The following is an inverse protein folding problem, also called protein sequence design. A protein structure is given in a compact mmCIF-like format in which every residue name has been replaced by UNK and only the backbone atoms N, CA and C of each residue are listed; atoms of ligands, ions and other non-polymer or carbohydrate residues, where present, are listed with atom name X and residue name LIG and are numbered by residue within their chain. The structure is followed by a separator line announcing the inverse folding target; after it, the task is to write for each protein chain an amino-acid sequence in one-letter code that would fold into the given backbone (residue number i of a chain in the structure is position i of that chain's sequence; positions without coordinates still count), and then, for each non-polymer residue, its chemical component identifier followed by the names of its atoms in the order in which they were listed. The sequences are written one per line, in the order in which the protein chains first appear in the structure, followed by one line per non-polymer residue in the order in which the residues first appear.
data_IF_034541482853
#
_entry.id   IF_034541482853
#
_cell.length_a   1.000
_cell.length_b   1.000
_cell.length_c   1.000
_cell.angle_alpha   90.00
_cell.angle_beta   90.00
_cell.angle_gamma   90.00
#
_symmetry.space_group_name_H-M   'P 1'
#
loop_
_entity.id
_entity.type
_entity.pdbx_description
1 polymer ?
#
# COMPACT_ATOMS: atom_id res chain seq x y z
N UNK A 1 30.87 3.66 -6.81
CA UNK A 1 31.33 4.20 -7.72
C UNK A 1 30.10 4.89 -7.67
N UNK A 2 29.95 6.85 -7.27
CA UNK A 2 29.23 7.61 -7.13
C UNK A 2 28.22 7.99 -8.69
N UNK A 3 26.64 7.57 -8.62
CA UNK A 3 25.78 7.86 -9.76
C UNK A 3 25.82 9.18 -9.49
N UNK A 4 26.35 10.22 -8.67
CA UNK A 4 25.94 12.02 -8.01
C UNK A 4 25.52 12.72 -9.67
N UNK A 5 25.95 12.54 -10.70
CA UNK A 5 25.53 13.08 -11.82
C UNK A 5 25.02 12.39 -12.69
N UNK A 6 24.38 11.49 -12.58
CA UNK A 6 23.90 10.10 -13.55
C UNK A 6 22.30 10.59 -13.94
N UNK A 7 21.90 10.75 -15.39
CA UNK A 7 20.37 11.20 -15.67
C UNK A 7 19.63 10.15 -14.95
N UNK A 8 17.83 10.92 -14.54
CA UNK A 8 17.31 9.72 -14.19
C UNK A 8 16.85 8.92 -15.13
N UNK A 9 16.81 8.86 -16.44
CA UNK A 9 16.56 8.43 -17.57
C UNK A 9 17.67 6.89 -17.41
N UNK A 10 18.95 7.03 -17.35
CA UNK A 10 20.11 5.72 -17.15
C UNK A 10 19.76 5.23 -15.95
N UNK A 11 19.49 5.97 -15.06
CA UNK A 11 18.89 4.96 -13.73
C UNK A 11 18.40 3.87 -13.75
N UNK A 12 17.00 4.83 -14.41
CA UNK A 12 15.81 3.79 -15.04
C UNK A 12 16.09 2.92 -15.47
N UNK A 13 16.93 2.92 -16.75
CA UNK A 13 17.35 2.06 -17.60
C UNK A 13 18.20 0.60 -17.25
N UNK A 14 19.30 1.42 -16.24
CA UNK A 14 20.27 0.38 -15.69
C UNK A 14 19.91 -0.02 -14.54
N UNK A 15 19.15 0.31 -13.73
CA UNK A 15 18.91 -0.37 -12.63
C UNK A 15 17.61 -1.32 -12.57
N UNK A 16 16.47 -0.24 -13.12
CA UNK A 16 14.93 -1.21 -13.51
C UNK A 16 14.67 -1.82 -15.06
N UNK A 17 15.28 -2.01 -15.92
CA UNK A 17 14.92 -1.85 -17.49
C UNK A 17 13.98 -1.72 -17.93
N UNK A 18 13.79 -0.09 -17.53
CA UNK A 18 12.47 0.70 -18.45
C UNK A 18 12.97 1.63 -19.36
N UNK A 19 12.75 1.84 -20.33
CA UNK A 19 13.64 2.67 -21.09
C UNK A 19 12.71 4.31 -21.04
N UNK A 20 11.65 4.21 -20.31
CA UNK A 20 10.92 5.70 -20.43
C UNK A 20 10.28 5.73 -18.80
N UNK A 21 9.68 6.78 -18.70
CA UNK A 21 8.97 7.21 -17.76
C UNK A 21 7.42 7.24 -18.09
N UNK A 22 6.90 6.77 -16.77
CA UNK A 22 5.29 6.94 -16.78
C UNK A 22 4.78 8.05 -16.02
N UNK A 23 3.62 9.16 -16.86
CA UNK A 23 2.87 9.75 -16.38
C UNK A 23 3.83 10.94 -15.85
N UNK A 24 4.22 11.51 -14.93
CA UNK A 24 4.92 12.59 -14.33
C UNK A 24 5.71 11.80 -13.47
N UNK A 25 6.56 10.98 -14.07
CA UNK A 25 7.43 10.61 -12.91
C UNK A 25 8.73 11.07 -12.64
N UNK A 26 9.65 11.33 -14.38
CA UNK A 26 10.38 12.16 -14.17
C UNK A 26 10.54 13.73 -13.81
N UNK A 27 9.37 14.52 -13.66
CA UNK A 27 8.99 15.37 -13.19
C UNK A 27 9.42 15.98 -12.01
N UNK A 28 8.58 14.88 -11.12
CA UNK A 28 8.83 14.79 -10.01
C UNK A 28 10.39 13.83 -9.23
N UNK A 29 10.86 13.18 -9.79
CA UNK A 29 12.34 12.76 -10.04
C UNK A 29 13.42 14.11 -10.13
N UNK A 30 13.37 14.53 -10.77
CA UNK A 30 14.04 16.07 -11.13
C UNK A 30 13.63 17.11 -9.96
N UNK A 31 12.48 17.47 -9.52
CA UNK A 31 12.45 18.30 -8.48
C UNK A 31 12.42 17.49 -7.19
N UNK A 32 12.18 16.48 -6.69
CA UNK A 32 13.01 16.23 -5.42
C UNK A 32 14.48 16.03 -5.19
N UNK A 33 14.84 15.95 -6.92
CA UNK A 33 16.47 15.95 -6.63
C UNK A 33 16.74 17.20 -6.79
N UNK A 34 16.55 18.35 -7.49
CA UNK A 34 16.34 19.58 -6.89
C UNK A 34 16.02 20.08 -5.56
N UNK A 35 16.31 19.35 -4.37
CA UNK A 35 16.25 19.76 -3.08
C UNK A 35 14.69 19.93 -2.62
N UNK A 36 14.07 19.97 -3.50
CA UNK A 36 12.60 20.32 -3.45
C UNK A 36 11.26 19.33 -2.77
N UNK A 37 10.85 19.66 -1.93
CA UNK A 37 9.74 18.74 -0.99
C UNK A 37 8.44 18.42 -2.08
N UNK A 38 8.09 17.42 -2.05
CA UNK A 38 6.49 16.61 -2.91
C UNK A 38 5.57 15.96 -2.15
N UNK A 39 4.47 16.49 -2.41
CA UNK A 39 3.34 15.46 -2.19
C UNK A 39 2.69 14.82 -3.44
N UNK A 40 2.48 13.51 -3.33
CA UNK A 40 1.96 12.91 -4.89
C UNK A 40 1.16 12.08 -4.59
N UNK A 41 0.00 12.72 -5.23
CA UNK A 41 -1.75 12.04 -5.12
C UNK A 41 -1.57 11.18 -6.61
N UNK A 42 -1.61 9.49 -6.45
CA UNK A 42 -1.44 9.56 -7.87
C UNK A 42 -2.27 7.69 -7.86
N UNK A 43 -2.86 7.06 -9.08
CA UNK A 43 -3.35 5.69 -8.80
C UNK A 43 -2.16 4.90 -8.52
N UNK A 44 -2.78 4.04 -8.17
CA UNK A 44 -1.84 2.34 -7.63
C UNK A 44 -1.87 2.16 -8.92
N UNK A 45 -0.33 1.56 -8.87
CA UNK A 45 0.03 0.63 -10.64
C UNK A 45 1.11 1.66 -11.35
N UNK A 46 0.83 2.89 -10.61
CA UNK A 46 1.77 3.86 -12.29
C UNK A 46 3.44 3.76 -11.70
N UNK A 47 3.41 3.76 -10.68
CA UNK A 47 5.13 3.49 -10.36
C UNK A 47 5.45 4.34 -9.35
N UNK A 48 4.77 4.73 -8.60
CA UNK A 48 5.37 5.77 -7.45
C UNK A 48 6.52 5.47 -6.18
N UNK A 49 6.79 4.37 -6.16
CA UNK A 49 7.96 3.87 -5.45
C UNK A 49 9.47 4.51 -6.34
N UNK A 50 9.06 4.27 -7.75
CA UNK A 50 10.49 5.13 -8.59
C UNK A 50 10.59 6.60 -8.14
N UNK A 51 9.38 7.35 -7.93
CA UNK A 51 9.87 8.83 -7.55
C UNK A 51 10.84 8.94 -6.12
N UNK A 52 10.68 7.70 -5.62
CA UNK A 52 11.57 8.14 -4.14
C UNK A 52 12.96 7.20 -4.38
N UNK A 53 13.03 5.81 -4.95
CA UNK A 53 13.89 4.69 -5.36
C UNK A 53 15.11 5.89 -6.02
N UNK A 54 14.67 6.35 -7.40
CA UNK A 54 15.72 6.57 -8.27
C UNK A 54 16.06 8.17 -7.66
N UNK A 55 15.72 9.13 -6.71
CA UNK A 55 16.20 10.27 -6.22
C UNK A 55 17.28 9.29 -4.89
N UNK A 56 17.44 7.78 -4.22
CA UNK A 56 17.65 7.53 -3.29
C UNK A 56 19.12 6.70 -4.18
N UNK A 57 19.28 6.12 -5.47
CA UNK A 57 20.03 5.54 -5.46
C UNK A 57 20.81 6.54 -6.37
N UNK A 58 20.67 7.89 -6.66
CA UNK A 58 21.48 8.93 -7.51
C UNK A 58 22.02 10.00 -6.10
N UNK A 59 21.42 10.27 -5.12
CA UNK A 59 21.69 11.52 -4.12
C UNK A 59 22.78 10.59 -3.14
N UNK A 60 23.68 10.89 -2.94
CA UNK A 60 24.40 10.60 -1.56
C UNK A 60 23.92 10.80 -0.29
N UNK A 61 23.80 9.50 0.43
CA UNK A 61 23.23 9.65 1.62
C UNK A 61 22.73 8.71 1.73
N UNK A 62 21.61 8.11 2.75
CA UNK A 62 20.94 7.30 3.37
C UNK A 62 19.38 8.01 2.92
N UNK A 63 18.77 6.97 1.71
CA UNK A 63 17.16 7.19 2.21
C UNK A 63 16.65 6.79 2.99
N UNK A 64 15.54 6.99 3.79
CA UNK A 64 14.62 6.43 4.79
C UNK A 64 13.44 6.72 4.28
N UNK A 65 12.54 4.92 4.31
CA UNK A 65 11.07 5.19 3.76
C UNK A 65 10.15 4.84 4.64
N UNK A 66 9.08 5.43 5.25
CA UNK A 66 8.71 5.18 6.46
C UNK A 66 7.29 4.41 5.45
N UNK A 67 6.98 3.47 5.54
CA UNK A 67 5.67 2.31 5.42
C UNK A 67 4.88 1.71 6.33
N UNK A 68 3.64 1.40 6.50
CA UNK A 68 2.68 0.67 7.44
C UNK A 68 2.69 -0.45 6.85
N UNK A 69 3.20 -0.91 5.75
CA UNK A 69 2.91 -2.06 5.24
C UNK A 69 4.50 -3.06 5.36
N UNK A 70 4.47 -3.97 6.66
CA UNK A 70 5.05 -5.31 6.78
C UNK A 70 5.88 -5.86 5.09
N UNK A 71 5.06 -6.29 4.67
CA UNK A 71 4.86 -7.26 3.64
C UNK A 71 5.80 -6.48 2.01
N UNK A 72 5.10 -5.30 1.89
CA UNK A 72 5.47 -4.70 1.04
C UNK A 72 6.72 -3.93 1.43
N UNK A 73 7.45 -3.55 2.32
CA UNK A 73 8.76 -3.81 2.78
C UNK A 73 9.53 -4.74 2.15
N UNK A 74 9.71 -5.82 2.50
CA UNK A 74 9.91 -6.94 2.20
C UNK A 74 10.30 -7.29 0.71
N UNK A 75 8.64 -7.23 0.04
CA UNK A 75 9.03 -7.57 -1.42
C UNK A 75 9.88 -5.76 -2.13
N UNK A 76 10.01 -5.16 -1.72
CA UNK A 76 10.57 -3.71 -2.47
C UNK A 76 12.03 -3.51 -2.05
N UNK A 77 12.39 -4.50 -0.66
CA UNK A 77 13.77 -4.55 -0.36
C UNK A 77 14.25 -5.63 -1.62
N UNK A 78 13.88 -6.89 -1.38
CA UNK A 78 14.17 -8.20 -2.23
C UNK A 78 13.98 -7.73 -3.52
N UNK A 79 13.48 -6.84 -4.44
CA UNK A 79 13.49 -6.58 -5.80
C UNK A 79 14.57 -5.80 -5.66
N UNK A 80 14.63 -4.62 -5.06
CA UNK A 80 15.81 -4.33 -4.99
C UNK A 80 17.06 -4.64 -5.17
N UNK A 81 17.55 -5.51 -4.09
CA UNK A 81 18.69 -6.21 -4.14
C UNK A 81 19.00 -7.14 -5.20
N UNK A 82 17.53 -7.94 -5.55
CA UNK A 82 17.93 -8.51 -7.36
C UNK A 82 18.57 -7.10 -8.04
N UNK A 83 18.45 -6.25 -8.33
CA UNK A 83 18.59 -4.99 -9.03
C UNK A 83 20.50 -4.48 -9.11
N UNK A 84 20.75 -4.96 -7.72
CA UNK A 84 21.71 -5.05 -6.89
C UNK A 84 22.16 -3.79 -6.09
N UNK A 85 20.92 -2.60 -5.29
CA UNK A 85 20.67 -2.08 -4.77
C UNK A 85 20.59 -2.33 -3.35
N UNK A 86 21.23 -2.20 -2.46
CA UNK A 86 21.78 -1.91 -1.04
C UNK A 86 20.56 -1.31 -0.65
N UNK A 87 19.59 -2.59 -0.17
CA UNK A 87 18.46 -1.80 0.44
C UNK A 87 18.09 -2.88 1.88
N UNK A 88 17.93 -2.15 2.82
CA UNK A 88 16.86 -3.01 4.05
C UNK A 88 15.50 -2.59 4.53
N UNK A 89 14.79 -3.99 5.40
CA UNK A 89 13.79 -3.03 6.24
C UNK A 89 14.02 -3.50 7.57
N UNK A 90 13.18 -2.33 8.03
CA UNK A 90 13.26 -2.72 9.83
C UNK A 90 11.58 -2.55 10.14
N UNK A 91 11.47 -4.02 11.19
CA UNK A 91 10.20 -3.42 11.48
C UNK A 91 10.50 -4.73 12.66
N UNK A 92 8.81 -4.80 13.34
CA UNK A 92 8.35 -5.48 14.37
C UNK A 92 8.45 -7.09 13.72
N UNK A 93 8.67 -7.58 12.57
CA UNK A 93 8.94 -9.04 12.71
C UNK A 93 10.39 -9.20 12.56
N UNK A 94 11.19 -8.77 12.82
CA UNK A 94 12.97 -8.98 12.54
C UNK A 94 13.29 -9.22 14.97
N UNK A 95 13.82 -10.97 13.97
CA UNK A 95 14.75 -11.55 15.28
C UNK A 95 15.23 -10.46 15.58
N UNK A 96 16.17 -10.64 16.20
CA UNK A 96 17.40 -9.39 17.34
C UNK A 96 18.65 -9.89 16.59
N UNK A 97 19.25 -10.81 16.07
CA UNK A 97 20.45 -11.00 15.56
C UNK A 97 19.97 -9.80 14.08
N UNK A 98 19.07 -10.40 13.08
CA UNK A 98 18.82 -9.63 12.28
C UNK A 98 18.46 -8.20 11.72
N UNK A 99 18.33 -7.92 13.04
CA UNK A 99 18.13 -6.82 13.34
C UNK A 99 19.05 -5.73 13.55
N UNK A 100 19.92 -6.64 14.56
CA UNK A 100 21.67 -5.85 14.94
C UNK A 100 22.21 -6.16 13.84
N UNK A 101 22.29 -6.74 12.77
CA UNK A 101 22.67 -7.26 11.60
C UNK A 101 22.82 -5.75 10.77
N UNK A 102 21.25 -5.20 10.84
CA UNK A 102 20.75 -4.21 10.07
C UNK A 102 21.18 -2.70 10.50
N UNK A 103 21.53 -2.56 11.63
CA UNK A 103 21.73 -1.74 12.30
C UNK A 103 23.44 -1.31 12.31
N UNK A 104 24.33 -2.78 12.45
CA UNK A 104 25.71 -2.16 11.84
C UNK A 104 25.57 -2.01 10.00
N UNK A 105 24.95 -2.41 9.77
CA UNK A 105 25.09 -1.89 8.08
C UNK A 105 24.83 -0.39 7.75
N UNK A 106 23.50 -0.22 8.96
CA UNK A 106 23.61 1.21 8.95
C UNK A 106 24.32 2.38 9.01
N UNK A 107 24.86 1.75 10.41
CA UNK A 107 26.20 2.68 10.72
C UNK A 107 27.36 2.87 9.73
N UNK A 108 27.68 1.89 9.16
CA UNK A 108 29.10 1.54 8.18
C UNK A 108 28.70 2.07 7.01
N UNK A 109 27.73 2.75 6.34
CA UNK A 109 27.04 3.54 5.19
C UNK A 109 26.49 2.13 4.08
N UNK A 110 27.06 0.77 4.61
CA UNK A 110 26.24 -0.09 3.12
C UNK A 110 25.21 -0.27 2.91
N UNK A 111 24.42 0.31 3.66
CA UNK A 111 22.89 0.43 3.02
C UNK A 111 22.09 2.03 2.78
N UNK A 112 22.09 1.39 1.41
CA UNK A 112 21.61 3.10 0.65
C UNK A 112 19.89 3.43 0.92
N UNK A 113 19.01 2.14 1.09
CA UNK A 113 17.71 2.71 0.96
C UNK A 113 17.03 1.83 2.67
N UNK A 114 16.41 2.38 3.19
CA UNK A 114 15.99 1.64 4.70
C UNK A 114 14.19 2.15 4.75
N UNK A 115 13.57 1.06 4.83
CA UNK A 115 11.90 0.90 4.82
C UNK A 115 11.38 0.46 6.31
N UNK A 116 11.47 1.48 6.85
CA UNK A 116 10.82 1.45 8.14
C UNK A 116 9.23 1.52 8.74
N UNK A 117 8.88 0.94 9.46
CA UNK A 117 7.63 1.24 9.99
C UNK A 117 7.29 2.35 11.40
N UNK A 118 6.78 3.69 11.46
CA UNK A 118 7.06 4.43 12.00
C UNK A 118 7.14 4.61 13.64
N UNK A 119 6.89 3.64 14.30
CA UNK A 119 7.03 3.10 15.29
C UNK A 119 8.27 2.66 15.42
N UNK A 120 9.40 2.55 14.59
CA UNK A 120 11.21 2.18 14.87
C UNK A 120 11.59 3.63 15.50
N UNK A 121 11.10 4.80 15.42
CA UNK A 121 12.12 6.03 15.91
C UNK A 121 11.18 6.08 17.79
N UNK A 122 10.64 5.22 18.04
CA UNK A 122 10.49 5.36 19.50
C UNK A 122 11.80 4.53 20.20
N UNK A 123 12.41 3.54 19.18
CA UNK A 123 13.44 2.81 19.66
C UNK A 123 14.44 3.83 19.80
N UNK A 124 15.45 3.56 20.81
CA UNK A 124 16.74 4.80 20.60
C UNK A 124 17.71 4.02 19.91
N UNK A 125 17.82 2.79 20.27
CA UNK A 125 19.10 1.70 18.84
C UNK A 125 18.65 2.38 17.55
N UNK A 126 17.71 2.36 17.20
CA UNK A 126 17.24 2.61 16.07
C UNK A 126 17.85 4.21 15.18
N UNK A 127 17.34 4.97 16.28
CA UNK A 127 17.78 6.92 16.22
C UNK A 127 19.55 6.81 16.47
N UNK A 128 20.03 6.03 17.07
CA UNK A 128 21.14 5.77 17.62
C UNK A 128 22.35 5.01 16.19
N UNK A 129 21.61 4.40 15.61
CA UNK A 129 22.12 3.81 14.10
C UNK A 129 21.73 5.04 13.16
N UNK A 130 20.86 5.72 12.76
CA UNK A 130 20.95 6.70 12.02
C UNK A 130 22.28 7.97 12.35
N UNK A 131 22.44 7.81 13.54
CA UNK A 131 23.30 9.51 13.98
C UNK A 131 24.53 9.65 13.50
N UNK A 132 24.81 10.45 12.78
CA UNK A 132 25.75 10.66 12.44
C UNK A 132 26.29 10.24 10.68
N UNK A 133 24.49 9.68 10.23
CA UNK A 133 24.68 9.26 8.91
C UNK A 133 23.62 10.72 7.89
N UNK A 134 23.93 11.26 6.92
CA UNK A 134 23.78 11.89 6.00
C UNK A 134 22.65 11.36 5.43
N UNK A 135 21.19 12.35 6.11
CA UNK A 135 19.64 11.60 5.08
C UNK A 135 19.51 12.14 3.99
N UNK A 136 19.43 11.57 3.16
CA UNK A 136 19.69 12.63 1.53
C UNK A 136 17.79 12.79 1.22
N UNK A 137 17.17 11.34 1.67
CA UNK A 137 15.68 11.89 1.32
C UNK A 137 14.72 11.28 2.88
N UNK A 138 13.97 11.41 3.02
CA UNK A 138 12.82 10.97 3.71
C UNK A 138 11.21 10.69 2.96
N UNK A 139 11.20 9.41 2.52
CA UNK A 139 9.98 8.99 1.92
C UNK A 139 8.67 8.48 2.71
N UNK A 140 7.46 9.03 2.20
CA UNK A 140 6.40 8.50 3.33
C UNK A 140 5.06 7.83 2.42
N UNK A 141 5.67 6.91 2.35
CA UNK A 141 4.59 5.72 1.67
C UNK A 141 3.07 5.65 2.61
N UNK A 142 2.34 5.58 2.02
CA UNK A 142 0.40 6.13 2.13
C UNK A 142 0.39 6.66 3.19
N UNK A 143 0.90 8.11 2.65
CA UNK A 143 0.67 9.20 3.95
C UNK A 143 -0.43 9.75 3.53
N UNK A 144 -1.39 9.21 3.69
CA UNK A 144 -3.29 9.35 3.95
C UNK A 144 -3.26 8.82 5.27
N UNK A 145 -2.18 7.56 6.09
CA UNK A 145 -2.30 7.25 6.96
C UNK A 145 -2.01 8.43 8.20
N UNK A 146 -1.56 9.68 7.90
CA UNK A 146 -1.67 10.91 8.98
C UNK A 146 -2.76 11.62 9.03
N UNK A 147 -3.43 11.62 8.33
CA UNK A 147 -5.31 12.25 9.05
C UNK A 147 -6.19 11.51 9.38
N UNK A 148 -7.02 11.53 10.34
CA UNK A 148 -7.59 11.11 11.08
C UNK A 148 -9.29 11.01 9.71
N UNK A 149 -8.93 11.80 9.07
CA UNK A 149 -10.16 11.89 7.81
C UNK A 149 -9.64 10.72 6.87
N UNK A 150 -8.30 10.71 6.91
CA UNK A 150 -7.96 8.91 6.05
C UNK A 150 -8.62 8.18 6.42
N UNK A 151 -8.37 7.14 5.67
CA UNK A 151 -9.51 5.78 5.73
C UNK A 151 -8.84 4.51 6.17
N UNK A 152 -7.29 4.90 6.90
CA UNK A 152 -6.53 4.20 7.62
C UNK A 152 -5.50 4.77 8.27
N UNK A 153 -6.27 5.65 8.96
CA UNK A 153 -5.45 6.48 10.32
C UNK A 153 -4.41 5.36 11.28
N UNK A 154 -3.44 6.11 11.20
CA UNK A 154 -2.34 5.28 12.06
C UNK A 154 -1.55 6.95 13.08
N UNK A 155 -1.91 6.77 14.17
CA UNK A 155 -1.13 7.59 14.97
C UNK A 155 0.24 7.88 15.23
N UNK A 156 0.94 6.69 15.32
CA UNK A 156 1.96 6.78 15.11
C UNK A 156 3.34 7.76 13.42
N UNK A 157 2.14 8.04 12.33
CA UNK A 157 2.41 8.58 11.03
C UNK A 157 1.84 10.20 11.58
N UNK A 158 1.60 10.51 12.92
CA UNK A 158 1.23 12.08 13.50
C UNK A 158 2.89 12.49 13.91
N UNK A 159 3.86 11.27 14.50
CA UNK A 159 4.87 11.51 15.15
C UNK A 159 6.14 11.93 13.73
N UNK A 160 5.21 11.66 12.61
CA UNK A 160 6.39 11.84 11.41
C UNK A 160 7.03 13.24 11.21
N UNK A 161 6.47 14.45 11.73
CA UNK A 161 6.88 15.60 11.71
C UNK A 161 8.65 15.16 12.58
N UNK A 162 7.97 14.94 13.99
CA UNK A 162 9.71 14.91 14.65
C UNK A 162 10.61 13.66 14.31
N UNK A 163 10.22 13.02 13.67
CA UNK A 163 11.02 12.00 13.02
C UNK A 163 11.72 12.94 11.78
N UNK A 164 11.39 13.50 11.62
CA UNK A 164 11.81 14.96 9.94
C UNK A 164 12.95 15.63 11.20
N UNK A 165 12.43 15.83 12.38
CA UNK A 165 13.14 16.85 12.38
C UNK A 165 14.54 16.28 12.96
N UNK A 166 14.65 14.80 13.81
CA UNK A 166 15.52 14.22 14.32
C UNK A 166 16.49 13.56 12.90
N UNK A 167 15.73 13.68 11.74
CA UNK A 167 16.71 13.53 10.83
C UNK A 167 17.43 14.35 10.14
N UNK A 168 17.32 15.23 10.84
CA UNK A 168 18.04 17.11 10.09
C UNK A 168 17.01 17.58 8.97
N UNK A 169 15.64 17.02 8.67
CA UNK A 169 14.94 17.65 7.64
C UNK A 169 15.23 17.27 6.75
N UNK A 170 15.50 16.55 6.11
CA UNK A 170 15.95 15.88 4.96
C UNK A 170 14.45 16.34 3.70
N UNK A 171 15.15 16.35 2.73
CA UNK A 171 14.08 16.47 1.73
C UNK A 171 13.63 15.15 1.85
N UNK A 172 11.64 16.06 1.49
CA UNK A 172 10.80 15.08 2.08
C UNK A 172 9.30 14.79 0.87
N UNK A 173 10.17 13.11 0.29
CA UNK A 173 8.21 12.84 -0.91
C UNK A 173 7.03 12.25 -0.16
N UNK A 174 5.95 12.39 -0.38
CA UNK A 174 4.69 11.67 0.83
C UNK A 174 4.22 10.81 -0.64
N UNK A 175 3.92 10.43 -0.49
CA UNK A 175 3.03 9.27 -1.52
C UNK A 175 1.90 8.84 -0.83
N UNK A 176 0.54 9.05 -1.70
CA UNK A 176 -0.54 7.90 -1.36
C UNK A 176 -1.30 7.69 -2.42
N UNK A 177 -2.28 6.87 -2.95
CA UNK A 177 -3.06 6.69 -4.36
C UNK A 177 -4.29 7.49 -3.73
N UNK A 178 -4.56 7.71 -2.88
CA UNK A 178 -6.12 8.20 -2.23
C UNK A 178 -5.67 9.50 -1.08
N UNK A 179 -6.12 10.41 -1.39
CA UNK A 179 -6.41 11.58 -0.80
C UNK A 179 -7.44 13.08 -0.77
N UNK A 180 -8.79 13.14 0.10
CA UNK A 180 -9.16 14.02 0.07
C UNK A 180 -8.61 15.12 0.31
N UNK A 181 -8.96 16.63 -0.26
CA UNK A 181 -8.76 17.70 -0.34
C UNK A 181 -8.12 18.09 1.52
N UNK A 182 -9.00 17.43 2.24
CA UNK A 182 -9.17 17.70 3.59
C UNK A 182 -7.42 17.19 3.94
N UNK A 183 -7.42 15.22 3.37
CA UNK A 183 -6.43 14.44 3.76
C UNK A 183 -5.04 15.25 3.37
N UNK A 184 -5.45 15.80 1.83
CA UNK A 184 -3.63 16.63 1.62
C UNK A 184 -3.61 17.86 2.42
N UNK A 185 -4.23 18.34 2.55
CA UNK A 185 -3.61 19.41 3.74
C UNK A 185 -3.10 19.00 5.04
N UNK A 186 -3.48 18.09 5.50
CA UNK A 186 -3.49 17.30 6.75
C UNK A 186 -1.78 16.96 6.79
N UNK A 187 -1.71 16.22 5.44
CA UNK A 187 -0.66 15.82 5.07
C UNK A 187 0.73 16.69 4.92
N UNK A 188 -0.05 17.92 4.12
CA UNK A 188 1.15 18.84 4.13
C UNK A 188 1.59 19.99 5.08
N UNK A 189 0.50 20.03 6.10
CA UNK A 189 0.64 20.90 7.33
C UNK A 189 1.96 19.95 8.44
N UNK A 190 1.34 18.29 8.36
CA UNK A 190 1.96 17.54 9.32
C UNK A 190 3.47 17.57 9.01
N UNK A 191 3.49 17.44 7.54
CA UNK A 191 5.37 16.85 7.22
C UNK A 191 5.59 18.10 6.78
N UNK A 192 5.21 19.43 6.88
CA UNK A 192 5.63 20.96 6.55
C UNK A 192 6.43 21.15 5.11
N UNK A 193 5.69 20.27 4.40
CA UNK A 193 6.03 20.38 2.26
C UNK A 193 5.40 21.44 1.90
N UNK A 194 4.93 22.93 2.25
CA UNK A 194 4.96 23.94 2.02
C UNK A 194 6.33 24.68 2.68
N UNK A 195 6.96 24.62 2.84
CA UNK A 195 8.17 25.13 3.50
C UNK A 195 9.28 25.08 2.18
N UNK A 196 9.37 26.29 1.62
CA UNK A 196 9.99 26.29 0.46
C UNK A 196 9.59 26.52 -0.74
N UNK A 197 9.97 25.52 -2.02
CA UNK A 197 9.55 25.16 -2.67
C UNK A 197 8.83 23.73 -3.24
N UNK A 198 7.90 23.08 -1.98
CA UNK A 198 7.06 22.50 -2.06
C UNK A 198 6.23 21.94 -2.95
N UNK A 199 5.67 21.03 -3.98
CA UNK A 199 4.74 20.70 -5.19
C UNK A 199 3.97 19.95 -4.51
N UNK A 200 3.11 20.30 -4.84
CA UNK A 200 1.91 18.48 -5.20
C UNK A 200 1.71 18.49 -6.66
N UNK A 201 1.62 17.07 -7.18
CA UNK A 201 2.04 16.58 -8.23
C UNK A 201 0.26 15.51 -8.06
N UNK A 202 -0.41 15.93 -8.55
CA UNK A 202 -1.74 15.01 -9.02
C UNK A 202 -1.63 14.23 -10.20
N UNK A 203 -2.22 12.72 -9.89
CA UNK A 203 -2.12 12.20 -11.25
C UNK A 203 -3.29 12.00 -11.70
N UNK A 204 -4.54 12.26 -11.33
CA UNK A 204 -6.16 12.12 -11.50
C UNK A 204 -6.43 10.73 -10.76
N UNK A 205 -7.41 10.33 -11.09
CA UNK A 205 -7.88 9.19 -10.66
C UNK A 205 -8.73 8.00 -11.96
N UNK A 206 -8.11 8.70 -12.80
CA UNK A 206 -8.79 7.56 -13.92
C UNK A 206 -7.53 6.52 -14.42
N UNK A 207 -8.16 5.52 -14.52
CA UNK A 207 -7.84 4.11 -15.03
C UNK A 207 -8.68 3.61 -16.22
N UNK A 208 -8.44 4.19 -17.38
CA UNK A 208 -9.56 3.49 -18.27
C UNK A 208 -9.09 2.19 -18.89
N UNK A 209 -8.48 1.53 -18.64
CA UNK A 209 -8.19 -0.13 -18.68
C UNK A 209 -9.23 -0.56 -17.60
N UNK A 210 -9.78 0.03 -16.62
CA UNK A 210 -10.89 -0.86 -15.59
C UNK A 210 -12.07 -0.20 -16.00
N UNK A 211 -12.78 -1.41 -16.22
CA UNK A 211 -14.04 -1.55 -16.56
C UNK A 211 -15.07 -1.69 -15.21
N UNK A 212 -15.48 -0.31 -14.85
CA UNK A 212 -16.48 -0.24 -13.32
C UNK A 212 -18.08 -0.62 -13.74
N UNK A 213 -18.28 -1.39 -13.07
CA UNK A 213 -19.42 -1.95 -13.15
C UNK A 213 -20.21 -2.36 -11.47
N UNK A 214 -21.91 -1.96 -11.90
CA UNK A 214 -22.57 -2.24 -10.90
C UNK A 214 -23.93 -3.41 -11.42
N UNK A 215 -24.04 -4.03 -10.41
CA UNK A 215 -24.89 -5.04 -10.48
C UNK A 215 -25.78 -5.12 -9.37
N UNK A 216 -26.90 -4.80 -9.37
CA UNK A 216 -28.39 -5.19 -8.21
C UNK A 216 -28.27 -6.34 -8.43
N UNK A 217 -28.01 -7.36 -6.53
CA UNK A 217 -28.51 -8.69 -6.36
C UNK A 217 -29.33 -8.74 -5.04
N UNK A 218 -29.89 -9.86 -5.43
CA UNK A 218 -31.05 -10.00 -3.92
C UNK A 218 -30.85 -11.36 -3.23
N UNK A 219 -30.10 -11.69 -3.94
CA UNK A 219 -29.86 -12.94 -2.69
C UNK A 219 -28.16 -13.66 -3.18
N UNK A 220 -27.42 -14.61 -1.94
CA UNK A 220 -26.51 -14.91 -2.26
C UNK A 220 -26.11 -16.11 -3.53
N UNK A 221 -27.29 -16.25 -4.07
CA UNK A 221 -27.53 -17.45 -4.93
C UNK A 221 -27.00 -17.02 -6.23
N UNK A 222 -27.42 -15.83 -6.54
CA UNK A 222 -27.47 -14.03 -7.11
C UNK A 222 -25.71 -13.96 -7.49
N UNK A 223 -25.45 -13.43 -5.91
CA UNK A 223 -24.09 -13.51 -5.96
C UNK A 223 -23.14 -14.33 -6.40
N UNK A 224 -23.04 -15.74 -6.20
CA UNK A 224 -22.75 -16.95 -6.47
C UNK A 224 -22.82 -17.11 -8.06
N UNK A 225 -23.75 -16.81 -8.92
CA UNK A 225 -24.02 -16.91 -10.01
C UNK A 225 -23.20 -16.34 -11.21
N UNK A 226 -23.17 -14.87 -10.35
CA UNK A 226 -21.82 -13.64 -11.07
C UNK A 226 -20.73 -14.14 -10.85
N UNK A 227 -20.11 -14.23 -9.65
CA UNK A 227 -19.02 -15.14 -9.62
C UNK A 227 -18.48 -15.75 -10.76
N UNK A 228 -19.41 -17.27 -10.28
CA UNK A 228 -19.01 -18.03 -11.51
C UNK A 228 -18.42 -17.84 -13.00
N UNK A 229 -19.80 -17.19 -13.26
CA UNK A 229 -20.06 -16.25 -14.58
C UNK A 229 -18.71 -15.31 -14.87
N UNK A 230 -18.11 -14.52 -13.75
CA UNK A 230 -17.00 -13.96 -14.26
C UNK A 230 -15.40 -14.38 -14.40
N UNK A 231 -15.34 -15.73 -13.16
CA UNK A 231 -14.44 -16.52 -13.31
C UNK A 231 -14.16 -17.47 -14.84
N UNK A 232 -15.71 -17.85 -14.94
CA UNK A 232 -15.63 -19.04 -16.48
C UNK A 232 -15.06 -17.78 -17.49
N UNK A 233 -15.80 -16.82 -17.81
CA UNK A 233 -15.52 -15.74 -18.79
C UNK A 233 -14.07 -15.17 -19.03
N UNK A 234 -13.36 -15.01 -17.57
CA UNK A 234 -11.98 -14.31 -18.09
C UNK A 234 -10.89 -15.27 -17.34
N UNK A 235 -10.37 -14.64 -18.10
CA UNK A 235 -8.57 -15.95 -18.33
C UNK A 235 -7.67 -15.12 -17.65
N UNK A 236 -7.55 -15.44 -16.56
CA UNK A 236 -6.12 -14.61 -15.18
C UNK A 236 -7.05 -15.08 -14.02
N UNK A 237 -6.19 -14.38 -13.50
CA UNK A 237 -6.44 -14.02 -11.98
C UNK A 237 -7.44 -12.75 -11.65
N UNK A 238 -7.83 -13.02 -10.49
CA UNK A 238 -9.42 -12.92 -9.91
C UNK A 238 -9.21 -12.53 -8.34
N UNK A 239 -9.67 -11.59 -7.81
CA UNK A 239 -10.52 -11.24 -6.53
C UNK A 239 -11.27 -11.10 -6.28
N UNK A 240 -12.29 -12.12 -5.21
CA UNK A 240 -13.51 -11.38 -4.94
C UNK A 240 -13.33 -10.87 -3.66
N UNK A 241 -14.26 -9.62 -3.29
CA UNK A 241 -13.99 -9.05 -2.01
C UNK A 241 -15.38 -9.53 -1.31
N UNK A 242 -14.79 -9.72 0.20
CA UNK A 242 -16.24 -9.96 1.46
C UNK A 242 -16.26 -9.07 2.28
N UNK A 243 -16.45 -8.75 2.91
CA UNK A 243 -16.98 -7.74 4.31
C UNK A 243 -16.49 -8.95 5.53
N UNK A 244 -17.28 -9.59 5.50
CA UNK A 244 -17.47 -10.79 6.74
C UNK A 244 -16.54 -12.02 6.19
N UNK A 245 -15.74 -12.62 7.36
CA UNK A 245 -14.84 -13.58 7.32
C UNK A 245 -16.04 -14.96 7.20
N UNK A 246 -17.48 -15.15 7.70
CA UNK A 246 -18.24 -15.70 7.75
C UNK A 246 -18.91 -15.83 6.07
N UNK A 247 -19.23 -14.73 5.40
CA UNK A 247 -19.82 -15.23 4.44
C UNK A 247 -18.85 -15.48 3.35
N UNK A 248 -17.42 -14.75 3.61
CA UNK A 248 -15.91 -15.30 2.59
C UNK A 248 -16.36 -17.17 2.98
N UNK A 249 -16.16 -17.95 4.04
CA UNK A 249 -16.43 -19.21 4.02
C UNK A 249 -17.51 -19.63 3.38
N UNK A 250 -18.57 -18.71 3.94
CA UNK A 250 -19.96 -19.82 2.88
C UNK A 250 -19.69 -19.92 1.93
N UNK A 251 -19.25 -18.70 0.40
CA UNK A 251 -19.30 -18.56 -0.38
C UNK A 251 -17.85 -19.88 -1.01
N UNK A 252 -16.76 -20.00 -0.24
CA UNK A 252 -15.88 -21.01 -0.38
C UNK A 252 -16.58 -22.65 -0.86
N UNK A 253 -17.05 -22.38 0.31
CA UNK A 253 -17.62 -23.89 0.27
C UNK A 253 -19.25 -24.18 -1.09
N UNK A 254 -19.65 -23.10 -1.29
CA UNK A 254 -20.33 -23.48 -2.20
C UNK A 254 -19.92 -23.36 -3.80
N UNK A 255 -18.65 -22.49 -3.91
CA UNK A 255 -17.64 -22.62 -5.20
C UNK A 255 -17.08 -23.58 -5.22
N UNK A 256 -16.38 -24.94 -4.19
CA UNK A 256 -16.10 -26.04 -3.72
C UNK A 256 -16.58 -27.12 -4.39
N UNK A 257 -18.33 -26.76 -3.98
CA UNK A 257 -19.11 -27.84 -5.01
C UNK A 257 -19.49 -27.20 -6.50
N UNK A 258 -19.46 -25.80 -6.96
CA UNK A 258 -19.36 -26.21 -8.28
C UNK A 258 -17.77 -26.47 -8.57
N UNK A 259 -16.98 -27.18 -8.58
CA UNK A 259 -15.51 -27.03 -8.69
C UNK A 259 -14.60 -26.24 -9.29
N UNK A 260 -14.88 -25.38 -8.30
CA UNK A 260 -13.95 -23.78 -8.79
C UNK A 260 -13.17 -23.74 -7.97
N UNK A 261 -11.97 -24.38 -8.17
CA UNK A 261 -10.49 -24.23 -7.67
C UNK A 261 -10.14 -22.58 -7.19
N UNK A 262 -9.97 -22.35 -5.68
CA UNK A 262 -10.01 -20.83 -5.37
C UNK A 262 -9.05 -21.06 -4.22
N UNK A 263 -7.97 -19.92 -3.26
CA UNK A 263 -7.86 -19.74 -2.27
C UNK A 263 -8.89 -18.68 -1.38
N UNK A 264 -8.81 -18.90 0.05
CA UNK A 264 -9.01 -18.03 0.56
C UNK A 264 -8.09 -17.02 1.43
N UNK A 265 -8.46 -15.65 1.61
CA UNK A 265 -7.78 -14.65 2.68
C UNK A 265 -7.99 -14.06 3.39
N UNK A 266 -7.90 -14.20 4.88
CA UNK A 266 -8.65 -13.13 5.82
C UNK A 266 -7.77 -12.99 7.03
N UNK A 267 -7.86 -11.53 7.82
CA UNK A 267 -7.45 -11.46 8.83
C UNK A 267 -7.27 -12.64 10.05
N UNK A 268 -8.17 -13.63 10.39
CA UNK A 268 -8.72 -14.48 10.78
C UNK A 268 -7.53 -15.98 10.75
N UNK A 269 -6.87 -15.42 9.71
CA UNK A 269 -5.63 -16.88 9.01
C UNK A 269 -4.12 -16.42 10.00
N UNK A 270 -3.43 -17.52 10.21
CA UNK A 270 -2.31 -17.67 11.36
C UNK A 270 -1.28 -16.66 9.79
N UNK A 271 -0.35 -16.42 10.40
CA UNK A 271 0.58 -15.11 9.82
C UNK A 271 1.38 -16.16 8.56
N UNK A 272 1.98 -17.59 8.82
CA UNK A 272 2.29 -18.12 7.87
C UNK A 272 1.18 -19.02 7.10
N UNK A 273 -0.05 -19.08 7.29
CA UNK A 273 -0.91 -19.42 6.21
C UNK A 273 -1.41 -18.36 5.07
N UNK A 274 -1.34 -16.80 5.94
CA UNK A 274 -1.37 -16.01 4.69
C UNK A 274 -0.18 -15.72 3.99
N UNK A 275 1.09 -15.79 4.44
CA UNK A 275 2.05 -15.95 3.73
C UNK A 275 2.02 -17.13 2.65
N UNK A 276 1.87 -17.87 2.76
CA UNK A 276 1.42 -19.33 1.93
C UNK A 276 0.03 -18.67 1.08
N UNK A 277 -0.59 -18.35 1.68
CA UNK A 277 -2.09 -18.37 0.34
C UNK A 277 -1.12 -16.94 -0.26
N UNK A 278 -0.71 -15.82 -0.22
CA UNK A 278 -0.25 -14.48 -1.03
C UNK A 278 0.87 -15.46 -1.81
N UNK A 279 1.91 -16.02 -1.33
CA UNK A 279 2.96 -16.70 -2.32
C UNK A 279 2.20 -17.41 -3.27
N UNK A 280 1.15 -18.53 -3.31
CA UNK A 280 0.32 -19.24 -3.93
C UNK A 280 -0.30 -18.56 -5.54
N UNK A 281 -0.76 -17.54 -4.89
CA UNK A 281 -1.62 -16.16 -5.55
C UNK A 281 -0.46 -15.69 -6.32
N UNK A 282 0.57 -14.95 -6.10
CA UNK A 282 1.60 -14.31 -6.54
C UNK A 282 2.54 -15.14 -7.87
N UNK A 283 2.66 -16.71 -7.35
CA UNK A 283 2.97 -17.33 -8.69
C UNK A 283 1.69 -18.13 -9.56
N UNK A 284 0.94 -17.70 -9.45
CA UNK A 284 -0.70 -18.13 -10.13
C UNK A 284 -0.80 -17.87 -11.27
N UNK A 285 -0.74 -18.32 -12.20
CA UNK A 285 -1.36 -17.43 -13.90
C UNK A 285 -3.07 -17.78 -13.79
N UNK A 286 -4.07 -18.59 -13.19
CA UNK A 286 -4.75 -17.89 -12.84
C UNK A 286 -5.41 -19.17 -12.14
N UNK A 287 -5.76 -18.06 -10.93
CA UNK A 287 -5.61 -18.35 -9.32
C UNK A 287 -6.74 -17.19 -8.90
N UNK A 288 -7.92 -17.90 -8.13
CA UNK A 288 -9.03 -17.17 -7.85
C UNK A 288 -8.84 -16.91 -6.31
N UNK A 289 -8.80 -15.72 -5.81
CA UNK A 289 -9.09 -15.64 -4.24
C UNK A 289 -10.52 -15.02 -4.11
N UNK A 290 -10.82 -15.85 -2.75
CA UNK A 290 -11.47 -14.98 -1.98
C UNK A 290 -10.97 -14.12 -0.63
N UNK A 291 -11.66 -13.21 -0.31
CA UNK A 291 -10.75 -12.08 0.61
C UNK A 291 -11.38 -11.34 1.35
N UNK A 292 -10.77 -11.08 2.35
CA UNK A 292 -11.77 -9.93 3.34
C UNK A 292 -10.73 -8.24 2.89
N UNK A 293 -10.81 -7.34 3.18
CA UNK A 293 -9.69 -6.19 3.15
C UNK A 293 -8.22 -6.25 3.60
N UNK A 294 -8.24 -7.93 4.48
CA UNK A 294 -7.08 -7.94 4.56
C UNK A 294 -6.43 -8.47 3.44
N UNK A 295 -6.32 -8.41 2.38
CA UNK A 295 -6.05 -9.09 1.37
C UNK A 295 -6.06 -7.98 0.20
N UNK A 296 -5.06 -6.85 0.38
CA UNK A 296 -5.45 -6.11 0.11
C UNK A 296 -3.47 -5.10 -0.12
N UNK A 297 -3.05 -4.73 0.62
CA UNK A 297 -2.01 -4.01 0.93
C UNK A 297 -0.54 -4.96 0.44
N UNK A 298 0.07 -4.74 -0.20
CA UNK A 298 1.17 -5.41 -0.71
C UNK A 298 1.02 -6.33 -1.47
N UNK A 299 -0.04 -6.02 -1.85
CA UNK A 299 0.07 -7.37 -3.49
C UNK A 299 0.30 -6.42 -4.69
N UNK A 300 1.55 -6.76 -5.21
CA UNK A 300 2.04 -6.23 -6.70
C UNK A 300 1.72 -7.16 -7.84
N UNK A 301 0.59 -7.65 -8.20
CA UNK A 301 0.20 -8.53 -9.24
C UNK A 301 -0.06 -8.14 -10.34
N UNK A 302 0.65 -7.80 -11.63
CA UNK A 302 0.17 -7.21 -12.98
C UNK A 302 -0.87 -7.81 -13.64
N UNK A 303 -1.61 -8.95 -13.55
CA UNK A 303 -2.41 -9.79 -14.40
C UNK A 303 -3.40 -9.54 -13.55
N UNK A 304 -3.90 -9.13 -12.80
CA UNK A 304 -5.30 -9.64 -11.99
C UNK A 304 -6.30 -8.62 -13.49
N UNK A 305 -7.37 -9.53 -13.34
CA UNK A 305 -8.42 -9.36 -14.43
C UNK A 305 -9.27 -8.88 -14.61
N UNK A 306 -9.82 -9.69 -12.95
CA UNK A 306 -10.96 -8.75 -12.48
C UNK A 306 -10.89 -8.72 -11.37
N UNK A 307 -12.03 -7.64 -10.51
CA UNK A 307 -11.84 -7.83 -8.85
C UNK A 307 -13.55 -7.55 -8.37
N UNK A 308 -14.05 -8.77 -8.49
CA UNK A 308 -15.45 -8.43 -7.86
C UNK A 308 -15.69 -8.14 -6.04
N UNK A 309 -16.38 -7.37 -5.83
CA UNK A 309 -16.65 -6.64 -4.11
C UNK A 309 -18.49 -7.36 -4.11
N UNK A 310 -17.83 -8.95 -3.72
CA UNK A 310 -19.18 -9.32 -3.48
C UNK A 310 -20.55 -8.75 -2.16
N UNK A 311 -19.90 -7.77 -1.52
CA UNK A 311 -20.46 -6.63 -0.52
C UNK A 311 -19.76 -5.83 -0.58
N UNK A 312 -21.07 -4.54 -0.14
CA UNK A 312 -20.44 -3.20 -0.42
C UNK A 312 -18.92 -3.12 0.74
N UNK A 313 -18.33 -2.17 -0.06
CA UNK A 313 -16.66 -1.81 0.52
C UNK A 313 -17.07 -1.01 1.85
N UNK A 314 -16.26 -1.19 2.73
CA UNK A 314 -16.44 0.12 3.99
C UNK A 314 -16.80 1.95 3.45
N UNK A 315 -15.51 2.09 2.69
CA UNK A 315 -15.72 3.71 2.07
C UNK A 315 -15.06 3.24 0.55
N UNK A 316 -15.77 4.76 0.15
CA UNK A 316 -14.85 4.53 -1.61
C UNK A 316 -13.32 4.47 -1.65
N UNK A 317 -12.82 5.05 -0.79
CA UNK A 317 -11.35 4.94 -0.96
C UNK A 317 -10.63 3.38 -1.08
N UNK A 318 -11.39 2.32 0.12
CA UNK A 318 -11.03 1.06 0.21
C UNK A 318 -11.34 -0.10 -0.79
N UNK A 319 -12.77 0.88 -1.90
CA UNK A 319 -13.31 0.29 -3.19
C UNK A 319 -12.02 0.70 -4.21
N UNK A 320 -11.19 2.02 -4.21
CA UNK A 320 -10.90 2.45 -4.88
C UNK A 320 -9.56 1.89 -5.03
N UNK A 321 -9.03 1.21 -3.88
CA UNK A 321 -7.77 0.98 -3.47
C UNK A 321 -7.99 -0.87 -4.34
N UNK A 322 -9.52 -1.19 -3.86
CA UNK A 322 -9.20 -2.67 -4.32
C UNK A 322 -9.64 -3.03 -5.95
N UNK A 323 -9.95 -1.79 -6.51
CA UNK A 323 -10.04 -2.61 -7.82
C UNK A 323 -9.04 -2.04 -8.50
N UNK A 324 -8.06 -0.93 -7.64
CA UNK A 324 -6.68 -0.86 -8.54
C UNK A 324 -5.60 -1.53 -8.74
N UNK A 325 -6.15 -3.04 -7.74
CA UNK A 325 -5.14 -3.82 -8.04
C UNK A 325 -5.03 -4.74 -9.34
N UNK A 326 -6.44 -4.74 -10.28
CA UNK A 326 -6.67 -4.73 -11.58
C UNK A 326 -5.97 -4.45 -12.39
N UNK A 327 -5.23 -5.01 -13.50
CA UNK A 327 -5.29 -4.01 -14.75
C UNK A 327 -3.46 -3.55 -14.75
N UNK A 328 -2.68 -3.66 -13.46
CA UNK A 328 -1.45 -3.21 -13.58
C UNK A 328 -0.75 -3.33 -15.01
N UNK A 329 -0.57 -3.89 -15.73
CA UNK A 329 -0.06 -4.24 -16.63
C UNK A 329 -0.62 -3.17 -17.63
N UNK A 330 -1.57 -2.43 -17.58
CA UNK A 330 -2.65 -1.42 -18.70
C UNK A 330 -3.87 -2.49 -19.75
N UNK A 331 -4.00 -3.41 -19.09
CA UNK A 331 -4.92 -4.68 -19.81
C UNK A 331 -6.00 -4.14 -19.27
N UNK A 332 -7.20 -4.51 -20.28
CA UNK A 332 -8.74 -4.28 -19.43
C UNK A 332 -9.03 -5.05 -18.98
N UNK A 333 -9.33 -5.03 -17.49
CA UNK A 333 -9.76 -5.28 -16.63
C UNK A 333 -11.25 -5.21 -15.84
N UNK A 334 -12.18 -6.07 -15.50
CA UNK A 334 -13.58 -5.93 -14.84
C UNK A 334 -13.70 -5.60 -13.65
N UNK A 335 -14.26 -4.49 -13.38
CA UNK A 335 -14.08 -4.45 -11.43
C UNK A 335 -15.76 -4.42 -11.33
N UNK A 336 -16.60 -5.15 -10.27
CA UNK A 336 -17.80 -5.55 -10.48
C UNK A 336 -18.51 -5.37 -9.20
N UNK A 337 -18.89 -4.64 -8.68
CA UNK A 337 -19.83 -4.51 -7.45
C UNK A 337 -21.17 -4.47 -7.22
N UNK A 338 -20.90 -5.75 -7.19
CA UNK A 338 -22.62 -6.35 -6.22
C UNK A 338 -23.03 -5.94 -5.15
N UNK A 339 -24.54 -4.65 -5.79
CA UNK A 339 -24.88 -4.35 -4.08
C UNK A 339 -26.14 -5.35 -3.84
N UNK A 340 -26.28 -5.47 -2.73
CA UNK A 340 -27.45 -5.97 -1.91
C UNK A 340 -27.32 -4.59 -0.83
N UNK A 341 -28.72 -4.35 -0.60
CA UNK A 341 -29.33 -3.32 0.31
C UNK A 341 -29.07 -3.77 1.68
N UNK A 342 -29.11 -5.47 2.11
CA UNK A 342 -28.90 -5.82 3.38
C UNK A 342 -27.51 -5.55 3.62
N UNK A 343 -26.42 -5.44 2.72
CA UNK A 343 -25.14 -5.40 3.12
C UNK A 343 -24.62 -3.74 3.91
N UNK A 344 -25.73 -2.88 3.50
CA UNK A 344 -25.69 -1.61 4.52
C UNK A 344 -26.28 -1.84 5.67
N UNK A 345 -26.85 -2.88 6.08
CA UNK A 345 -26.88 -3.17 7.79
C UNK A 345 -25.87 -3.61 8.24
N UNK A 346 -25.05 -4.26 7.43
CA UNK A 346 -23.80 -5.09 8.39
C UNK A 346 -22.79 -3.84 8.48
N UNK A 347 -22.86 -2.49 7.81
CA UNK A 347 -21.58 -1.33 7.83
C UNK A 347 -22.40 -0.58 8.88
N UNK A 348 -23.78 -0.17 9.03
CA UNK A 348 -24.51 0.66 9.79
C UNK A 348 -24.30 -0.13 11.32
N UNK A 349 -23.81 -1.96 11.59
CA UNK A 349 -23.80 -2.01 12.77
C UNK A 349 -22.23 -2.44 13.05
N UNK A 350 -21.51 -1.97 12.11
CA UNK A 350 -20.03 -1.52 12.07
C UNK A 350 -20.31 0.10 13.00
N UNK A 351 -20.93 0.94 12.47
CA UNK A 351 -20.33 2.24 12.93
C UNK A 351 -21.31 2.46 14.49
N UNK A 352 -21.99 1.21 14.65
CA UNK A 352 -22.75 1.52 16.38
C UNK A 352 -21.47 0.96 16.96
N UNK A 353 -21.07 -0.08 16.61
CA UNK A 353 -20.23 -0.78 17.13
C UNK A 353 -18.80 0.50 17.70
N UNK A 354 -18.17 0.90 16.34
CA UNK A 354 -17.25 2.02 16.26
C UNK A 354 -17.94 3.43 17.43
N UNK A 355 -18.75 3.30 17.85
CA UNK A 355 -19.39 4.42 18.07
C UNK A 355 -20.89 4.12 19.48
N UNK A 356 -20.29 3.44 20.16
CA UNK A 356 -20.91 3.12 21.27
C UNK A 356 -21.80 4.63 21.77
N UNK A 357 -22.85 4.18 22.33
CA UNK A 357 -23.98 4.98 22.50
C UNK A 357 -23.49 5.62 24.49
N UNK A 358 -24.37 6.57 24.80
CA UNK A 358 -24.14 7.24 26.14
C UNK A 358 -24.35 6.01 27.21
N UNK A 359 -25.14 5.21 26.93
CA UNK A 359 -25.84 4.28 27.79
C UNK A 359 -24.33 2.99 28.09
N UNK A 360 -23.90 2.66 26.64
CA UNK A 360 -22.93 1.82 26.74
C UNK A 360 -21.67 2.31 27.78
N UNK A 361 -21.37 3.68 27.92
CA UNK A 361 -20.40 3.93 28.50
C UNK A 361 -20.78 4.30 30.01
N UNK A 362 -21.95 4.59 30.13
CA UNK A 362 -22.13 4.61 31.66
C UNK A 362 -22.47 3.10 32.56
N UNK A 363 -22.59 2.15 31.51
CA UNK A 363 -22.40 0.35 32.19
C UNK A 363 -20.82 0.22 31.97
N UNK A 364 -19.94 0.77 31.54
CA UNK A 364 -18.73 0.80 31.77
C UNK A 364 -17.78 1.44 32.90
N UNK A 365 -18.29 2.54 33.37
CA UNK A 365 -17.74 3.66 34.13
C UNK A 365 -18.76 3.24 35.46
N UNK A 366 -20.02 2.03 35.89
CA UNK A 366 -20.44 1.92 36.73
C UNK A 366 -20.06 -0.10 37.28
N UNK A 367 -19.10 -0.14 36.67
CA UNK A 367 -18.70 -1.04 37.16
C UNK A 367 -16.96 -1.68 37.53
#
# INVERSE_FOLDING_TARGET
MLLAEEEPVKVLEKCFGYTSFLWKQEEIIRHVLGKKHALVVAPTGIGKSLCYQIPAIINDGLAVVISPLIALMKDQVDALKRRGIDAAYINSSLGREKREARYAALRNGSCRIIYVTPERFRKTDFTEALSGRHISLLAVDEAHCISEWGHDFRPDYTRIREFRQVLGNPVTIALTATATPEVQKDIIKTLCLDAGEGKMFHGGIDRPNLHLQVEKVFSNDEKLEHIISVVNKYYGNGIVYFTLIKQLNDFSDMLKGHGISHLCYHGGLERVQRSKVQEQFMRGKKTLVLATNAFGMGIDKENIRFVTHADIPGSIESYYQEIGRAGRDGKDSLCTLLYDEHDLLTHMNFIKWNNPDAEYFQRVYHI
#
